data_IF_262943000045
#
_entry.id   IF_262943000045
#
_cell.length_a   1.000
_cell.length_b   1.000
_cell.length_c   1.000
_cell.angle_alpha   90.00
_cell.angle_beta   90.00
_cell.angle_gamma   90.00
#
_symmetry.space_group_name_H-M   'P 1'
#
loop_
_entity.id
_entity.type
_entity.pdbx_description
1 polymer ?
#
# COMPACT_ATOMS: atom_id res chain seq x y z
N UNK A 1 24.58 -1.41 7.36
CA UNK A 1 23.72 -0.32 7.11
C UNK A 1 23.01 -0.65 5.70
N UNK A 2 21.50 -0.52 5.48
CA UNK A 2 20.59 -0.59 4.43
C UNK A 2 21.01 -0.58 3.14
N UNK A 3 21.23 -1.05 2.06
CA UNK A 3 22.23 -1.06 0.94
C UNK A 3 20.68 -0.20 -0.10
N UNK A 4 21.44 1.09 -0.47
CA UNK A 4 20.36 1.79 -1.53
C UNK A 4 20.67 0.94 -2.98
N UNK A 5 19.73 1.08 -3.63
CA UNK A 5 19.99 0.27 -5.10
C UNK A 5 19.18 1.95 -6.06
N UNK A 6 20.35 1.91 -6.56
CA UNK A 6 20.67 3.37 -7.43
C UNK A 6 20.65 2.96 -9.19
N UNK A 7 20.51 2.04 -9.44
CA UNK A 7 20.37 1.51 -10.75
C UNK A 7 20.01 0.50 -10.85
N UNK A 8 18.99 0.47 -11.70
CA UNK A 8 18.41 -1.13 -12.39
C UNK A 8 19.00 -2.55 -11.87
N UNK A 9 18.56 -3.47 -11.24
CA UNK A 9 19.06 -4.65 -11.04
C UNK A 9 17.88 -5.82 -10.85
N UNK A 10 18.25 -6.69 -11.12
CA UNK A 10 17.90 -8.55 -11.22
C UNK A 10 17.63 -8.96 -9.28
N UNK A 11 16.49 -8.79 -9.05
CA UNK A 11 16.40 -9.85 -7.89
C UNK A 11 16.36 -11.29 -7.98
N UNK A 12 16.86 -11.52 -9.18
CA UNK A 12 17.38 -12.97 -9.17
C UNK A 12 18.90 -13.03 -9.94
N UNK A 13 19.88 -13.71 -9.25
CA UNK A 13 21.36 -14.16 -10.08
C UNK A 13 21.20 -14.82 -10.77
N UNK A 14 22.42 -15.26 -11.93
CA UNK A 14 22.23 -16.45 -13.04
C UNK A 14 21.96 -17.55 -13.17
N UNK A 15 21.19 -18.27 -12.02
CA UNK A 15 21.05 -19.39 -11.53
C UNK A 15 19.91 -19.24 -10.87
N UNK A 16 19.01 -18.09 -10.59
CA UNK A 16 17.76 -17.86 -10.26
C UNK A 16 18.04 -17.78 -8.55
N UNK A 17 18.78 -17.79 -7.92
CA UNK A 17 18.89 -17.56 -6.47
C UNK A 17 18.41 -15.86 -5.60
N UNK A 18 17.89 -16.09 -5.08
CA UNK A 18 17.52 -14.11 -4.72
C UNK A 18 19.04 -13.60 -3.99
N UNK A 19 19.19 -12.55 -4.65
CA UNK A 19 20.32 -11.33 -4.64
C UNK A 19 19.79 -10.22 -4.82
N UNK A 20 20.45 -8.96 -4.56
CA UNK A 20 20.58 -7.62 -4.38
C UNK A 20 19.62 -7.17 -3.34
N UNK A 21 19.50 -7.16 -2.42
CA UNK A 21 18.29 -6.89 -1.30
C UNK A 21 18.91 -5.42 -0.69
N UNK A 22 17.91 -4.76 -0.74
CA UNK A 22 17.88 -3.52 -0.10
C UNK A 22 16.88 -2.38 -0.50
N UNK A 23 16.73 -1.09 -0.46
CA UNK A 23 16.11 -0.49 -0.75
C UNK A 23 16.25 0.76 -1.76
N UNK A 24 15.09 1.59 -2.75
CA UNK A 24 15.43 2.41 -3.89
C UNK A 24 14.42 3.26 -3.94
N UNK A 25 14.60 4.80 -4.48
CA UNK A 25 13.75 5.52 -4.73
C UNK A 25 12.79 5.41 -6.12
N UNK A 26 13.16 4.10 -6.87
CA UNK A 26 12.57 4.44 -7.78
C UNK A 26 12.23 2.66 -8.17
N UNK A 27 11.72 2.18 -9.37
CA UNK A 27 11.55 0.70 -9.79
C UNK A 27 12.64 0.22 -10.16
N UNK A 28 13.96 0.26 -9.61
CA UNK A 28 15.17 -0.16 -9.78
C UNK A 28 15.72 -1.82 -9.85
N UNK A 29 14.36 -2.63 -9.32
CA UNK A 29 14.22 -4.05 -9.07
C UNK A 29 13.39 -4.64 -9.98
N UNK A 30 13.77 -5.73 -10.70
CA UNK A 30 13.58 -6.25 -12.02
C UNK A 30 13.11 -7.64 -11.15
N UNK A 31 11.47 -7.73 -10.98
CA UNK A 31 10.89 -9.22 -11.04
C UNK A 31 9.98 -9.76 -11.66
N UNK A 32 10.72 -11.44 -11.94
CA UNK A 32 10.38 -12.04 -12.96
C UNK A 32 9.81 -13.35 -12.83
N UNK A 33 8.35 -13.21 -12.43
CA UNK A 33 7.66 -14.78 -12.13
C UNK A 33 8.02 -15.97 -12.40
N UNK A 34 8.29 -16.06 -14.14
CA UNK A 34 9.00 -17.06 -14.57
C UNK A 34 10.25 -17.68 -14.16
N UNK A 35 11.02 -16.78 -13.27
CA UNK A 35 12.56 -17.00 -12.55
C UNK A 35 12.73 -17.80 -11.26
N UNK A 36 11.17 -17.83 -10.84
CA UNK A 36 10.84 -18.10 -9.24
C UNK A 36 11.15 -19.98 -9.20
N UNK A 37 12.04 -19.98 -8.10
CA UNK A 37 12.21 -21.49 -7.85
C UNK A 37 10.99 -22.09 -6.93
N UNK A 38 10.60 -20.78 -6.27
CA UNK A 38 9.41 -21.16 -4.93
C UNK A 38 7.85 -21.70 -5.97
N UNK A 39 7.65 -22.46 -5.64
CA UNK A 39 5.79 -23.19 -6.43
C UNK A 39 4.99 -21.83 -6.00
N UNK A 40 4.78 -21.32 -7.46
CA UNK A 40 4.02 -20.15 -7.30
C UNK A 40 2.62 -19.76 -6.49
N UNK A 41 2.07 -20.83 -5.64
CA UNK A 41 1.26 -20.80 -5.01
C UNK A 41 1.40 -20.63 -3.77
N UNK A 42 2.72 -20.13 -3.27
CA UNK A 42 3.36 -19.79 -2.36
C UNK A 42 3.46 -18.01 -2.66
N UNK A 43 3.71 -17.55 -3.95
CA UNK A 43 3.99 -16.03 -4.39
C UNK A 43 2.28 -15.51 -4.21
N UNK A 44 2.29 -14.55 -3.33
CA UNK A 44 1.30 -13.35 -3.35
C UNK A 44 1.97 -12.44 -4.15
N UNK A 45 0.59 -11.78 -5.30
CA UNK A 45 0.85 -10.30 -5.86
C UNK A 45 -0.01 -9.69 -6.11
N UNK A 46 0.05 -8.06 -5.48
CA UNK A 46 -1.29 -7.35 -5.38
C UNK A 46 -0.79 -5.88 -5.74
N UNK A 47 -1.74 -5.07 -6.59
CA UNK A 47 -1.66 -3.74 -6.36
C UNK A 47 -2.70 -3.32 -5.73
N UNK A 48 -3.05 -2.02 -5.01
CA UNK A 48 -3.84 -1.62 -4.11
C UNK A 48 -3.44 -0.22 -4.30
N UNK A 49 -4.36 0.25 -4.79
CA UNK A 49 -5.10 1.75 -4.54
C UNK A 49 -5.84 2.60 -3.13
N UNK A 50 -5.02 3.66 -2.66
CA UNK A 50 -6.41 4.24 -1.61
C UNK A 50 -5.92 5.51 -1.78
N UNK A 51 -7.38 6.41 -1.97
CA UNK A 51 -7.64 7.11 -2.54
C UNK A 51 -8.18 7.96 -0.75
N UNK A 52 -7.67 9.36 -0.85
CA UNK A 52 -7.75 10.27 0.58
C UNK A 52 -8.73 11.49 0.20
N UNK A 53 -9.97 12.06 0.77
CA UNK A 53 -10.64 13.02 0.45
C UNK A 53 -10.71 13.67 2.35
N UNK A 54 -11.13 15.02 2.12
CA UNK A 54 -11.33 15.23 3.62
C UNK A 54 -12.60 14.69 4.11
N UNK A 55 -13.44 13.91 3.28
CA UNK A 55 -14.44 13.36 4.18
C UNK A 55 -14.71 11.65 4.09
N UNK A 56 -13.31 11.37 3.01
CA UNK A 56 -14.01 9.90 2.62
C UNK A 56 -12.32 9.38 2.28
N UNK A 57 -12.47 7.88 2.63
CA UNK A 57 -11.45 7.11 1.48
C UNK A 57 -11.74 6.01 1.08
N UNK A 58 -11.48 5.69 0.01
CA UNK A 58 -11.46 4.80 -0.58
C UNK A 58 -9.88 3.87 -1.27
N UNK A 59 -10.30 2.53 -1.19
CA UNK A 59 -9.16 1.45 -1.10
C UNK A 59 -9.78 0.32 -2.22
N UNK A 60 -8.97 0.02 -3.23
CA UNK A 60 -9.40 -0.62 -4.19
C UNK A 60 -8.26 -1.88 -4.30
N UNK A 61 -7.96 -2.70 -4.01
CA UNK A 61 -6.91 -4.08 -3.71
C UNK A 61 -7.11 -5.05 -4.50
N UNK A 62 -6.26 -5.42 -5.97
CA UNK A 62 -6.41 -6.75 -6.96
C UNK A 62 -5.22 -7.37 -5.92
N UNK A 63 -5.60 -8.96 -6.13
CA UNK A 63 -4.66 -9.58 -4.75
C UNK A 63 -5.08 -10.91 -5.69
N UNK A 64 -3.51 -11.30 -5.71
CA UNK A 64 -3.65 -12.98 -6.49
C UNK A 64 -3.05 -13.68 -5.65
N UNK A 65 -2.70 -15.04 -5.18
CA UNK A 65 -2.10 -15.70 -4.87
C UNK A 65 -2.01 -17.46 -5.34
N UNK A 66 -1.78 -16.94 -6.27
CA UNK A 66 -1.78 -18.41 -7.84
C UNK A 66 -3.10 -19.42 -7.82
N UNK A 67 -3.65 -19.91 -6.79
CA UNK A 67 -4.85 -20.46 -6.66
C UNK A 67 -5.93 -19.83 -6.88
N UNK A 68 -5.61 -18.92 -5.62
CA UNK A 68 -6.83 -17.86 -4.89
C UNK A 68 -6.62 -16.43 -5.56
N UNK A 69 -7.43 -15.63 -5.99
CA UNK A 69 -7.32 -14.08 -5.76
C UNK A 69 -8.38 -13.15 -4.90
N UNK A 70 -8.54 -12.51 -5.16
CA UNK A 70 -9.23 -11.45 -4.77
C UNK A 70 -9.57 -10.03 -5.09
N UNK A 71 -10.54 -9.36 -5.43
CA UNK A 71 -10.73 -8.11 -5.52
C UNK A 71 -11.41 -7.31 -4.08
N UNK A 72 -11.00 -6.51 -3.59
CA UNK A 72 -11.11 -5.95 -2.31
C UNK A 72 -11.83 -4.49 -2.59
N UNK A 73 -12.86 -3.84 -2.33
CA UNK A 73 -13.45 -2.75 -2.61
C UNK A 73 -14.02 -2.10 -1.24
N UNK A 74 -13.43 -0.82 -1.12
CA UNK A 74 -13.41 -0.31 0.71
C UNK A 74 -13.97 1.11 0.18
N UNK A 75 -15.33 1.76 0.53
CA UNK A 75 -15.53 2.91 1.04
C UNK A 75 -15.59 3.22 2.59
N UNK A 76 -15.33 4.20 3.04
CA UNK A 76 -14.97 4.72 4.57
C UNK A 76 -15.69 6.25 4.77
N UNK A 77 -16.45 6.16 5.27
CA UNK A 77 -16.83 7.49 5.39
C UNK A 77 -16.00 8.15 7.04
N UNK A 78 -15.58 8.98 6.81
CA UNK A 78 -15.00 9.56 8.13
C UNK A 78 -16.15 10.14 8.96
N UNK A 79 -16.65 10.93 8.49
CA UNK A 79 -17.92 11.73 9.22
C UNK A 79 -18.77 11.44 9.76
N UNK A 80 -19.53 9.88 9.00
CA UNK A 80 -20.53 8.93 9.46
C UNK A 80 -20.26 8.04 10.06
N UNK A 81 -18.62 8.06 10.25
CA UNK A 81 -17.67 6.63 10.90
C UNK A 81 -18.19 5.38 10.07
N UNK A 82 -19.06 4.99 8.88
CA UNK A 82 -19.58 4.28 8.18
C UNK A 82 -18.23 3.68 7.61
N UNK A 83 -18.24 2.21 7.08
CA UNK A 83 -17.37 1.51 6.28
C UNK A 83 -17.97 0.83 5.43
N UNK A 84 -18.08 0.91 4.30
CA UNK A 84 -18.67 -0.29 3.25
C UNK A 84 -17.45 -1.37 2.67
N UNK A 85 -17.74 -2.75 2.52
CA UNK A 85 -16.62 -3.23 1.75
C UNK A 85 -16.96 -4.41 1.10
N UNK A 86 -16.89 -4.45 -0.03
CA UNK A 86 -17.23 -5.44 -1.31
C UNK A 86 -15.94 -6.55 -0.96
N UNK A 87 -15.86 -7.93 -1.18
CA UNK A 87 -14.92 -8.55 -1.59
C UNK A 87 -15.67 -9.65 -2.80
N UNK A 88 -14.31 -9.68 -3.70
CA UNK A 88 -15.17 -10.83 -4.68
C UNK A 88 -14.06 -11.38 -4.74
N UNK A 89 -14.03 -13.06 -4.53
CA UNK A 89 -13.14 -13.99 -4.43
C UNK A 89 -12.92 -14.60 -6.18
N UNK A 90 -11.98 -15.12 -6.82
CA UNK A 90 -11.50 -15.77 -7.61
C UNK A 90 -11.38 -16.91 -7.16
N UNK A 91 -11.88 -18.21 -7.87
CA UNK A 91 -11.19 -19.36 -7.80
C UNK A 91 -11.00 -19.76 -9.12
N UNK A 92 -9.92 -20.25 -9.22
CA UNK A 92 -9.68 -20.74 -10.34
C UNK A 92 -9.64 -20.12 -11.77
N UNK A 93 -8.50 -20.85 -12.78
CA UNK A 93 -6.91 -21.39 -12.40
C UNK A 93 -5.84 -20.50 -11.99
N UNK A 94 -4.90 -20.62 -11.66
CA UNK A 94 -3.41 -20.02 -11.72
C UNK A 94 -3.52 -18.93 -12.74
N UNK A 95 -3.22 -17.53 -12.04
CA UNK A 95 -2.87 -16.13 -13.15
C UNK A 95 -4.19 -15.38 -13.65
N UNK A 96 -5.07 -15.71 -12.98
CA UNK A 96 -6.74 -15.36 -13.23
C UNK A 96 -6.42 -13.40 -13.67
N UNK A 97 -5.43 -12.82 -12.75
CA UNK A 97 -5.39 -11.50 -12.79
C UNK A 97 -4.12 -11.23 -13.80
N UNK A 98 -3.40 -12.11 -13.78
CA UNK A 98 -2.10 -11.96 -14.55
C UNK A 98 -1.30 -10.40 -14.58
N UNK A 99 -1.18 -10.13 -12.81
CA UNK A 99 -0.98 -8.93 -13.01
C UNK A 99 0.33 -8.61 -13.35
N UNK A 100 1.13 -7.74 -13.79
CA UNK A 100 2.05 -7.36 -14.51
C UNK A 100 3.70 -7.92 -13.82
N UNK A 101 5.28 -7.49 -14.65
CA UNK A 101 5.75 -7.98 -13.81
C UNK A 101 6.28 -6.96 -13.27
N UNK A 102 6.27 -5.74 -13.46
CA UNK A 102 6.56 -4.86 -13.30
C UNK A 102 6.04 -3.46 -12.59
N UNK A 103 5.75 -2.69 -11.81
CA UNK A 103 4.70 -1.60 -11.50
C UNK A 103 4.15 -0.54 -12.19
N UNK A 104 5.24 -0.05 -13.25
CA UNK A 104 4.99 0.72 -14.46
C UNK A 104 4.18 -0.05 -15.90
N UNK A 105 4.49 -1.27 -16.19
CA UNK A 105 3.02 -1.64 -16.99
C UNK A 105 1.95 -2.28 -16.85
N UNK A 106 1.34 -1.11 -15.32
CA UNK A 106 -0.09 -1.83 -15.23
C UNK A 106 -0.87 -1.20 -16.06
N UNK A 107 -1.74 -2.48 -16.64
CA UNK A 107 -2.79 -2.65 -17.76
C UNK A 107 -3.69 -3.82 -17.17
N UNK A 108 -4.33 -3.21 -15.94
CA UNK A 108 -5.56 -4.38 -15.40
C UNK A 108 -6.57 -3.84 -15.86
N UNK A 109 -7.56 -4.97 -16.19
CA UNK A 109 -9.04 -4.65 -16.79
C UNK A 109 -9.27 -6.17 -16.03
N UNK A 110 -10.06 -6.13 -15.27
CA UNK A 110 -11.06 -7.25 -14.74
C UNK A 110 -12.93 -7.04 -14.08
N UNK A 111 -13.05 -8.14 -14.54
CA UNK A 111 -14.82 -7.35 -14.36
C UNK A 111 -15.03 -9.47 -13.16
N UNK A 112 -15.73 -9.23 -12.37
CA UNK A 112 -15.72 -10.61 -11.61
C UNK A 112 -17.16 -10.51 -11.05
N UNK A 113 -18.20 -11.29 -11.29
CA UNK A 113 -19.60 -10.96 -10.86
C UNK A 113 -19.87 -10.02 -11.64
N UNK A 114 -20.42 -9.09 -10.65
CA UNK A 114 -21.22 -7.18 -11.36
C UNK A 114 -20.32 -6.61 -11.03
N UNK A 115 -18.72 -6.82 -10.50
CA UNK A 115 -17.95 -5.88 -10.30
C UNK A 115 -16.98 -5.58 -11.38
N UNK A 116 -15.91 -4.16 -11.44
CA UNK A 116 -15.37 -4.10 -12.58
C UNK A 116 -14.73 -3.48 -11.85
N UNK A 117 -13.12 -3.60 -12.19
CA UNK A 117 -11.58 -2.53 -11.84
C UNK A 117 -11.14 -2.51 -13.08
N UNK A 118 -11.12 -1.26 -13.11
CA UNK A 118 -9.67 -1.16 -14.24
C UNK A 118 -8.49 -0.15 -13.52
N UNK A 119 -6.99 -0.67 -14.09
CA UNK A 119 -6.45 0.17 -13.39
C UNK A 119 -5.47 0.53 -14.36
N UNK A 120 -4.95 1.61 -15.31
CA UNK A 120 -4.69 1.76 -15.94
C UNK A 120 -3.21 3.13 -15.88
N UNK A 121 -1.75 2.42 -15.77
CA UNK A 121 -1.05 2.98 -16.04
C UNK A 121 -0.96 4.09 -17.51
N UNK A 122 -0.67 5.58 -17.01
CA UNK A 122 -0.53 6.38 -18.33
C UNK A 122 0.80 6.76 -18.37
N UNK A 123 1.38 7.67 -19.46
CA UNK A 123 2.52 8.14 -19.39
C UNK A 123 2.84 9.34 -18.34
N UNK A 124 3.91 9.58 -18.21
CA UNK A 124 4.71 10.45 -16.91
C UNK A 124 4.28 9.52 -15.85
N UNK A 125 3.58 8.18 -15.84
CA UNK A 125 3.53 7.84 -14.08
C UNK A 125 2.12 7.60 -13.46
N UNK A 126 1.21 8.66 -13.77
CA UNK A 126 -0.06 8.50 -13.55
C UNK A 126 -0.86 7.46 -13.70
N UNK A 127 -1.69 7.16 -12.91
CA UNK A 127 -2.48 6.46 -12.83
C UNK A 127 -4.06 6.91 -13.09
N UNK A 128 -5.25 6.28 -14.05
CA UNK A 128 -6.54 5.60 -14.05
C UNK A 128 -7.27 4.87 -13.07
N UNK A 129 -7.83 5.09 -12.35
CA UNK A 129 -9.06 3.79 -11.51
C UNK A 129 -10.15 4.02 -12.00
N UNK A 130 -11.08 3.34 -12.54
CA UNK A 130 -12.62 2.85 -12.93
C UNK A 130 -13.30 1.93 -12.24
N UNK A 131 -14.00 2.34 -11.57
CA UNK A 131 -14.33 1.49 -10.92
C UNK A 131 -15.93 1.08 -10.75
N UNK A 132 -16.69 0.10 -10.82
CA UNK A 132 -18.30 -0.41 -11.25
C UNK A 132 -18.35 -1.17 -9.86
N UNK A 133 -19.02 -1.17 -8.84
CA UNK A 133 -19.73 -2.01 -7.98
C UNK A 133 -20.69 -2.11 -7.57
N UNK A 134 -21.59 -3.01 -8.17
CA UNK A 134 -23.09 -2.45 -8.10
C UNK A 134 -23.76 -2.33 -6.58
N UNK A 135 -22.91 -3.20 -6.18
CA UNK A 135 -23.90 -3.78 -4.48
C UNK A 135 -22.25 -3.90 -3.60
N UNK A 136 -21.79 -2.18 -3.32
CA UNK A 136 -20.91 -2.06 -2.82
C UNK A 136 -21.38 -2.94 -0.76
N UNK A 137 -22.34 -2.37 -0.66
CA UNK A 137 -23.19 -2.87 0.46
C UNK A 137 -24.48 -2.55 0.38
N UNK A 138 -25.54 -3.45 0.94
CA UNK A 138 -27.10 -3.32 0.87
C UNK A 138 -27.74 -2.17 0.41
N UNK A 139 -27.51 -2.06 -0.92
CA UNK A 139 -28.08 -1.38 -2.37
C UNK A 139 -26.97 -0.34 -2.55
N UNK A 140 -25.93 -0.57 -2.04
CA UNK A 140 -25.03 1.06 -2.35
C UNK A 140 -23.75 0.54 -3.46
N UNK A 141 -24.23 1.30 -4.50
CA UNK A 141 -23.14 1.34 -5.59
C UNK A 141 -22.34 2.47 -5.27
N UNK A 142 -21.07 1.78 -5.75
CA UNK A 142 -19.74 2.40 -5.63
C UNK A 142 -19.85 2.62 -7.47
N UNK A 143 -19.33 4.02 -8.31
CA UNK A 143 -19.13 4.11 -9.60
C UNK A 143 -18.47 4.96 -9.86
N UNK A 144 -17.44 5.08 -10.75
CA UNK A 144 -16.72 6.26 -11.29
C UNK A 144 -14.88 6.35 -11.42
N UNK A 145 -14.67 6.92 -11.81
CA UNK A 145 -13.24 7.47 -12.57
C UNK A 145 -12.75 8.34 -11.67
N UNK A 146 -11.17 8.23 -11.62
CA UNK A 146 -10.51 9.02 -11.06
C UNK A 146 -8.94 8.86 -11.70
N UNK A 147 -8.60 10.01 -11.75
CA UNK A 147 -6.71 9.90 -11.99
C UNK A 147 -6.08 10.52 -10.91
N UNK A 148 -4.91 9.88 -10.90
CA UNK A 148 -4.03 9.76 -10.02
C UNK A 148 -2.74 10.60 -11.11
N UNK A 149 -2.25 11.73 -10.32
CA UNK A 149 -1.47 12.39 -11.38
C UNK A 149 -0.14 12.50 -10.48
N UNK A 150 0.57 12.39 -10.93
CA UNK A 150 1.61 12.37 -10.52
C UNK A 150 2.73 14.28 -10.56
N UNK A 151 3.89 13.51 -9.73
CA UNK A 151 4.93 14.77 -10.00
C UNK A 151 5.62 14.71 -10.59
N UNK A 152 6.60 15.88 -11.31
CA UNK A 152 8.08 15.27 -12.24
C UNK A 152 8.75 15.22 -11.17
N UNK A 153 10.12 14.40 -11.34
CA UNK A 153 10.81 13.55 -10.55
C UNK A 153 10.52 12.58 -9.56
N UNK A 154 8.79 12.67 -9.38
CA UNK A 154 8.94 12.11 -7.73
C UNK A 154 9.09 10.59 -7.29
N UNK A 155 9.74 10.50 -6.24
CA UNK A 155 10.17 9.38 -6.24
C UNK A 155 9.15 8.18 -5.48
N UNK A 156 9.62 7.15 -5.31
CA UNK A 156 8.53 5.83 -4.36
C UNK A 156 9.53 5.05 -3.71
N UNK A 157 8.90 5.22 -2.62
CA UNK A 157 10.00 3.67 -1.56
C UNK A 157 9.91 2.14 -2.40
N UNK A 158 11.10 1.90 -2.44
CA UNK A 158 10.83 0.19 -3.24
C UNK A 158 11.44 -0.33 -1.72
N UNK A 159 11.41 -1.49 -1.45
CA UNK A 159 12.32 -2.43 -0.75
C UNK A 159 12.17 -3.50 -1.13
N UNK A 160 12.92 -4.53 -1.37
CA UNK A 160 13.41 -5.99 -1.29
C UNK A 160 14.58 -6.70 -0.64
N UNK A 161 13.37 -7.04 0.26
CA UNK A 161 14.16 -7.59 1.42
C UNK A 161 13.78 -9.02 1.93
N UNK A 162 14.87 -10.27 1.75
CA UNK A 162 14.68 -11.51 2.56
C UNK A 162 13.68 -11.60 4.01
N UNK A 163 13.26 -13.05 4.12
CA UNK A 163 12.45 -13.08 5.30
C UNK A 163 13.76 -13.87 6.49
N UNK A 164 13.88 -13.56 8.00
CA UNK A 164 15.41 -13.62 8.76
C UNK A 164 15.15 -14.89 9.12
N UNK A 165 14.36 -15.89 8.40
CA UNK A 165 13.96 -17.13 9.28
C UNK A 165 13.38 -18.24 7.54
N UNK A 166 14.23 -17.52 6.76
CA UNK A 166 13.60 -18.40 5.59
C UNK A 166 14.12 -17.14 4.19
N UNK A 167 15.22 -17.38 4.12
CA UNK A 167 16.07 -15.82 3.10
C UNK A 167 15.57 -17.01 1.72
N UNK A 168 15.16 -18.01 1.70
CA UNK A 168 15.15 -18.38 0.00
C UNK A 168 13.53 -17.96 -0.15
N UNK A 169 13.33 -16.77 0.75
CA UNK A 169 11.58 -16.18 0.67
C UNK A 169 11.66 -14.82 0.41
N UNK A 170 11.31 -14.05 -0.35
CA UNK A 170 11.18 -12.56 0.18
C UNK A 170 10.05 -11.52 -0.31
N UNK A 171 9.66 -10.18 0.22
CA UNK A 171 9.09 -9.33 -0.07
C UNK A 171 9.51 -8.20 -0.98
N UNK A 172 9.17 -8.03 -2.10
CA UNK A 172 9.31 -6.94 -3.02
C UNK A 172 8.20 -6.03 -3.08
N UNK A 173 8.12 -4.92 -2.02
CA UNK A 173 7.06 -3.94 -2.14
C UNK A 173 7.48 -2.60 -2.69
N UNK A 174 6.96 -1.79 -3.45
CA UNK A 174 6.72 -0.03 -3.86
C UNK A 174 5.19 0.45 -3.58
N UNK A 175 5.89 1.48 -2.58
CA UNK A 175 4.73 2.38 -2.13
C UNK A 175 4.69 3.68 -2.80
N UNK A 176 3.76 4.58 -3.35
CA UNK A 176 4.60 5.59 -3.66
C UNK A 176 2.78 6.74 -3.20
N UNK A 177 3.31 7.29 -1.66
CA UNK A 177 2.60 8.08 -1.07
C UNK A 177 2.25 9.71 -1.24
N UNK A 178 2.38 9.63 -2.56
CA UNK A 178 2.03 11.32 -3.14
C UNK A 178 1.30 11.44 -4.65
N UNK A 179 0.66 10.57 -4.61
CA UNK A 179 -0.49 11.41 -5.93
C UNK A 179 -1.23 12.20 -5.62
N UNK A 180 -1.28 13.08 -6.41
CA UNK A 180 -2.78 13.99 -6.17
C UNK A 180 -3.66 13.46 -7.08
N UNK A 181 -5.30 13.84 -6.46
CA UNK A 181 -6.53 12.56 -7.11
C UNK A 181 -7.65 14.17 -7.82
N UNK A 182 -7.92 13.56 -9.19
CA UNK A 182 -8.88 14.13 -9.81
C UNK A 182 -9.72 13.02 -10.12
N UNK A 183 -11.22 13.55 -10.16
CA UNK A 183 -12.59 12.76 -10.87
C UNK A 183 -13.41 13.05 -9.57
N UNK A 184 -14.44 11.72 -10.21
CA UNK A 184 -15.68 12.00 -9.87
C UNK A 184 -15.63 10.38 -9.52
N UNK A 185 -16.47 10.12 -8.06
CA UNK A 185 -17.10 8.47 -7.45
C UNK A 185 -18.50 8.84 -6.96
N UNK A 186 -19.49 8.12 -7.93
CA UNK A 186 -20.69 8.66 -7.35
C UNK A 186 -21.11 7.04 -6.48
N UNK A 187 -20.84 7.55 -5.08
CA UNK A 187 -21.71 6.67 -3.85
C UNK A 187 -22.40 6.98 -3.35
N UNK A 188 -23.58 6.07 -2.79
CA UNK A 188 -24.55 5.97 -2.01
C UNK A 188 -25.33 7.38 -2.57
N UNK A 189 -25.81 6.96 -4.02
CA UNK A 189 -26.13 8.03 -4.83
C UNK A 189 -25.87 9.32 -4.90
N UNK A 190 -24.67 9.81 -3.75
CA UNK A 190 -24.27 11.36 -4.24
C UNK A 190 -23.23 11.32 -4.90
N UNK A 191 -22.58 12.05 -5.93
CA UNK A 191 -21.20 12.62 -6.48
C UNK A 191 -19.97 12.73 -5.18
N UNK A 192 -19.45 12.49 -5.29
CA UNK A 192 -18.27 12.96 -4.49
C UNK A 192 -16.96 13.02 -5.79
N UNK A 193 -16.52 14.74 -5.23
CA UNK A 193 -15.54 15.22 -5.99
C UNK A 193 -14.02 15.07 -5.85
N UNK A 194 -13.57 14.61 -6.65
CA UNK A 194 -11.91 15.12 -6.23
C UNK A 194 -11.10 15.41 -6.86
N UNK A 195 -10.67 16.57 -6.30
CA UNK A 195 -10.34 18.36 -6.85
C UNK A 195 -8.51 18.28 -6.21
N UNK A 196 -7.95 18.27 -7.22
CA UNK A 196 -6.10 18.52 -6.92
C UNK A 196 -5.92 19.82 -5.69
N UNK A 197 -5.37 18.93 -5.08
CA UNK A 197 -5.05 19.70 -3.68
C UNK A 197 -5.57 19.96 -2.94
N UNK A 198 -7.21 19.01 -2.76
CA UNK A 198 -8.13 18.33 -1.44
C UNK A 198 -8.01 16.95 -1.32
N UNK A 199 -7.63 16.02 -2.52
CA UNK A 199 -7.64 14.97 -2.86
C UNK A 199 -6.08 14.18 -3.18
N UNK A 200 -5.93 12.83 -2.59
CA UNK A 200 -4.77 12.65 -2.40
C UNK A 200 -4.67 10.65 -2.82
N UNK A 201 -3.51 10.54 -2.93
CA UNK A 201 -3.70 8.69 -3.64
C UNK A 201 -2.26 8.10 -3.37
N UNK A 202 -2.31 6.75 -2.76
CA UNK A 202 -1.17 6.21 -2.77
C UNK A 202 -1.34 4.75 -3.18
N UNK A 203 -0.17 4.72 -4.23
CA UNK A 203 -0.19 3.45 -5.11
C UNK A 203 0.55 2.38 -4.24
N UNK A 204 0.25 1.21 -3.84
CA UNK A 204 1.48 0.30 -3.58
C UNK A 204 1.42 -0.88 -4.43
N UNK A 205 2.66 -1.54 -4.76
CA UNK A 205 2.80 -2.40 -5.88
C UNK A 205 3.20 -3.78 -5.04
N UNK A 206 3.28 -4.76 -4.64
CA UNK A 206 3.67 -6.28 -4.04
C UNK A 206 3.71 -7.31 -4.68
N UNK A 207 5.02 -7.74 -4.65
CA UNK A 207 5.26 -9.09 -5.14
C UNK A 207 5.75 -10.44 -3.64
N UNK A 208 5.79 -10.92 -3.22
CA UNK A 208 5.73 -11.30 -2.07
C UNK A 208 5.68 -13.37 -1.84
N UNK A 209 7.07 -13.83 -1.58
CA UNK A 209 6.74 -15.26 -1.29
C UNK A 209 6.76 -15.20 0.10
N UNK A 210 5.77 -15.61 0.58
CA UNK A 210 5.13 -15.50 2.07
C UNK A 210 5.91 -16.38 2.56
N UNK A 211 5.94 -16.18 4.07
CA UNK A 211 6.27 -16.82 5.10
C UNK A 211 5.69 -17.85 5.63
N UNK A 212 5.62 -19.04 6.17
CA UNK A 212 4.58 -19.85 7.04
C UNK A 212 3.95 -19.21 8.23
N UNK A 213 4.42 -17.98 8.69
CA UNK A 213 3.93 -17.24 9.53
C UNK A 213 4.65 -15.85 9.43
N UNK A 214 3.44 -14.91 9.48
CA UNK A 214 4.06 -13.28 9.87
C UNK A 214 3.03 -12.59 10.37
N UNK A 215 3.67 -11.25 10.75
CA UNK A 215 2.42 -10.14 11.60
C UNK A 215 3.34 -9.13 11.03
N UNK A 216 2.75 -8.43 10.17
CA UNK A 216 3.31 -7.09 9.50
C UNK A 216 2.29 -6.05 10.37
N UNK A 217 2.78 -4.83 10.19
CA UNK A 217 2.59 -3.41 11.23
C UNK A 217 2.73 -2.54 9.71
N UNK A 218 1.87 -1.56 9.05
CA UNK A 218 1.82 -0.83 8.36
C UNK A 218 1.11 0.17 8.65
N UNK A 219 1.37 1.86 7.95
CA UNK A 219 0.90 2.72 8.03
C UNK A 219 1.32 3.51 7.15
N UNK A 220 0.49 4.33 6.77
CA UNK A 220 0.38 5.59 5.10
C UNK A 220 -0.53 6.24 5.23
N UNK A 221 -0.11 7.58 4.88
CA UNK A 221 -0.75 8.81 5.01
C UNK A 221 0.00 9.83 3.79
N UNK A 222 -0.84 10.80 2.91
CA UNK A 222 -0.47 11.54 2.17
C UNK A 222 -1.37 12.81 2.20
N UNK A 223 -0.92 14.11 1.71
CA UNK A 223 -1.69 15.59 2.12
C UNK A 223 -0.71 16.53 1.79
N UNK A 224 -2.03 17.36 2.10
CA UNK A 224 -0.99 19.01 2.14
C UNK A 224 -1.15 19.32 3.46
N UNK A 225 0.18 19.90 4.18
CA UNK A 225 0.11 20.71 4.96
C UNK A 225 1.10 22.20 4.61
N UNK A 226 0.59 22.76 5.07
CA UNK A 226 0.97 24.46 4.91
C UNK A 226 1.73 24.49 3.60
N UNK A 227 1.12 24.93 2.81
CA UNK A 227 1.78 24.31 1.42
C UNK A 227 2.68 23.56 0.63
N UNK A 228 3.08 22.50 1.77
CA UNK A 228 3.69 21.11 1.30
C UNK A 228 2.97 19.94 1.20
N UNK A 229 3.07 19.43 0.23
CA UNK A 229 2.63 17.89 -0.24
C UNK A 229 3.72 17.23 0.74
N UNK A 230 2.85 16.26 1.51
CA UNK A 230 3.75 15.47 2.42
C UNK A 230 2.74 14.02 2.25
N UNK A 231 3.91 12.49 2.45
CA UNK A 231 3.05 11.45 2.48
C UNK A 231 4.36 10.55 3.51
N UNK A 232 4.12 9.92 3.75
CA UNK A 232 4.92 8.90 4.41
C UNK A 232 4.66 7.27 4.13
N UNK A 233 5.51 6.17 4.11
CA UNK A 233 5.01 4.64 4.48
C UNK A 233 5.88 4.25 5.22
N UNK A 234 5.25 3.95 6.41
CA UNK A 234 6.20 2.95 7.39
C UNK A 234 5.20 1.62 8.01
N UNK A 235 6.88 0.23 8.20
CA UNK A 235 6.20 -0.62 8.99
C UNK A 235 7.51 -1.43 9.00
N UNK A 236 6.53 -2.59 9.93
CA UNK A 236 8.00 -3.23 10.38
C UNK A 236 6.99 -5.05 10.16
N UNK A 237 7.80 -6.04 10.32
CA UNK A 237 7.11 -6.99 10.22
C UNK A 237 8.65 -8.15 10.39
N UNK A 238 8.49 -9.50 10.16
CA UNK A 238 9.50 -10.59 10.27
C UNK A 238 10.50 -10.57 9.22
N UNK A 239 10.53 -9.61 7.78
CA UNK A 239 11.36 -8.77 6.91
C UNK A 239 12.46 -8.53 7.75
N UNK A 240 13.52 -9.05 6.94
CA UNK A 240 15.03 -8.49 7.37
C UNK A 240 15.49 -7.06 7.52
N UNK A 241 15.13 -6.59 8.21
CA UNK A 241 15.53 -5.48 8.66
C UNK A 241 16.81 -4.67 8.23
N UNK A 242 17.83 -5.39 8.24
CA UNK A 242 19.01 -5.00 7.74
C UNK A 242 19.45 -4.66 6.56
N UNK A 243 18.40 -5.51 5.40
CA UNK A 243 18.80 -5.27 3.34
C UNK A 243 17.89 -4.13 3.88
N UNK A 244 16.87 -3.84 3.84
CA UNK A 244 16.07 -2.79 3.59
C UNK A 244 14.83 -2.75 4.99
N UNK A 245 14.17 -1.22 4.73
CA UNK A 245 13.18 -1.14 5.31
C UNK A 245 12.18 -0.21 4.33
N UNK A 246 10.65 -0.60 4.58
CA UNK A 246 9.87 0.60 3.83
C UNK A 246 9.92 1.86 4.11
N UNK A 247 10.33 1.97 5.09
CA UNK A 247 10.22 3.44 6.22
C UNK A 247 10.57 4.48 4.85
N UNK A 248 9.98 5.56 4.88
CA UNK A 248 10.14 6.89 3.96
C UNK A 248 8.85 8.04 4.65
N UNK A 249 9.14 9.11 4.36
CA UNK A 249 8.81 9.91 4.56
C UNK A 249 9.43 11.00 3.06
N UNK A 250 8.26 11.52 2.61
CA UNK A 250 8.32 12.41 1.37
C UNK A 250 7.39 13.64 1.57
N UNK A 251 7.94 14.59 0.83
CA UNK A 251 7.86 15.99 0.91
C UNK A 251 8.75 16.46 -0.74
N UNK A 252 6.97 17.19 -1.25
CA UNK A 252 7.08 17.58 -2.87
C UNK A 252 7.70 16.31 -3.43
N UNK A 253 7.39 15.09 -3.22
CA UNK A 253 8.17 14.03 -4.05
C UNK A 253 9.56 13.33 -3.48
N UNK A 254 9.69 14.05 -2.52
CA UNK A 254 11.36 13.46 -2.59
C UNK A 254 11.26 12.73 -1.50
N UNK A 255 11.77 11.64 -1.74
CA UNK A 255 11.99 10.61 -0.71
C UNK A 255 12.61 11.33 0.13
N UNK A 256 12.50 10.98 1.66
CA UNK A 256 13.63 10.90 3.36
C UNK A 256 13.58 9.82 3.42
N UNK A 257 14.58 8.99 3.52
CA UNK A 257 14.84 7.54 4.08
C UNK A 257 14.72 7.57 5.78
N UNK A 258 14.13 6.46 6.50
CA UNK A 258 14.10 6.53 7.53
C UNK A 258 14.46 4.64 8.06
N UNK A 259 15.12 4.28 9.04
CA UNK A 259 16.06 3.49 9.23
C UNK A 259 14.66 2.33 9.84
N UNK A 260 14.57 2.58 11.19
CA UNK A 260 13.77 1.48 12.02
C UNK A 260 12.26 2.18 12.67
N UNK A 261 11.45 2.03 12.46
CA UNK A 261 9.83 2.77 13.37
C UNK A 261 9.43 1.20 14.23
N UNK A 262 8.93 2.15 15.50
CA UNK A 262 8.57 1.51 16.33
C UNK A 262 7.11 1.93 16.39
N UNK A 263 6.36 1.09 16.28
CA UNK A 263 4.84 1.48 16.61
C UNK A 263 4.07 1.02 18.44
N UNK A 264 4.13 2.18 18.73
CA UNK A 264 3.03 1.78 20.57
C UNK A 264 1.85 1.87 20.16
N UNK A 265 1.28 0.91 20.28
CA UNK A 265 -0.27 0.70 20.22
C UNK A 265 -0.38 0.04 21.65
N UNK A 266 -1.94 0.54 22.62
CA UNK A 266 -1.96 -0.14 23.42
C UNK A 266 -2.51 -1.77 23.22
N UNK A 267 -2.47 -2.21 23.90
CA UNK A 267 -2.69 -3.81 23.85
C UNK A 267 -4.13 -4.13 24.37
N UNK A 268 -4.87 -3.64 25.17
CA UNK A 268 -6.00 -3.53 25.25
C UNK A 268 -7.08 -2.84 24.29
N UNK A 269 -6.72 -1.59 23.90
CA UNK A 269 -7.53 -0.35 22.89
C UNK A 269 -6.88 -0.16 22.09
N UNK A 270 -7.27 -0.56 20.83
CA UNK A 270 -6.73 -0.33 19.48
C UNK A 270 -6.89 0.94 18.87
N UNK A 271 -8.42 1.32 19.56
CA UNK A 271 -8.84 2.61 19.10
C UNK A 271 -8.01 4.06 19.96
N UNK A 272 -7.05 4.06 21.02
CA UNK A 272 -6.48 4.40 21.88
C UNK A 272 -5.48 5.11 20.60
N UNK A 273 -4.89 6.26 20.84
CA UNK A 273 -3.75 6.81 19.81
C UNK A 273 -2.68 5.74 19.43
N UNK A 274 -2.13 5.80 18.45
CA UNK A 274 -0.87 5.06 18.26
C UNK A 274 -0.01 6.30 18.08
N UNK A 275 1.47 5.66 18.90
CA UNK A 275 2.67 6.37 19.20
C UNK A 275 3.88 5.72 17.72
N UNK A 276 4.59 6.52 17.14
CA UNK A 276 5.35 5.86 16.12
C UNK A 276 6.82 7.13 16.44
N UNK A 277 7.89 5.99 16.55
CA UNK A 277 9.38 6.77 16.58
C UNK A 277 10.18 6.12 15.45
N UNK A 278 11.04 6.69 14.88
CA UNK A 278 11.98 6.52 14.91
C UNK A 278 13.29 6.04 15.39
N UNK A 279 14.35 5.05 15.60
CA UNK A 279 15.56 4.65 15.99
C UNK A 279 16.52 5.77 16.05
N UNK A 280 16.38 6.68 15.20
CA UNK A 280 17.48 7.68 14.99
C UNK A 280 16.91 9.05 15.39
N UNK A 281 15.21 8.96 16.23
CA UNK A 281 14.54 10.37 16.55
C UNK A 281 14.23 11.20 15.34
N UNK A 282 14.14 11.03 14.05
CA UNK A 282 14.21 11.64 12.96
C UNK A 282 12.98 11.58 13.14
N UNK A 283 11.57 10.94 13.53
CA UNK A 283 9.78 10.60 13.17
C UNK A 283 9.75 10.49 14.81
N UNK A 284 8.86 11.62 14.81
CA UNK A 284 7.41 11.46 16.06
C UNK A 284 6.37 11.61 15.04
N UNK A 285 5.38 10.58 15.68
CA UNK A 285 4.10 11.12 15.20
C UNK A 285 3.17 10.47 15.96
N UNK A 286 1.88 11.00 16.38
CA UNK A 286 1.28 9.96 17.01
C UNK A 286 -0.43 9.73 15.52
N UNK A 287 -0.78 8.51 15.78
CA UNK A 287 -2.03 8.69 14.76
C UNK A 287 -3.31 8.56 15.55
N UNK A 288 -4.49 9.24 15.81
CA UNK A 288 -5.71 9.24 16.20
C UNK A 288 -6.69 8.41 15.75
N UNK A 289 -7.09 6.80 15.31
CA UNK A 289 -8.21 6.13 14.53
C UNK A 289 -9.28 7.00 14.71
N UNK A 290 -10.16 6.70 14.02
CA UNK A 290 -11.66 7.08 13.82
C UNK A 290 -12.65 6.44 13.56
N UNK A 291 -12.15 5.07 12.90
CA UNK A 291 -12.73 3.95 12.39
C UNK A 291 -12.02 2.79 12.40
N UNK A 292 -12.22 1.46 12.57
CA UNK A 292 -11.50 0.40 12.36
C UNK A 292 -12.38 -0.50 11.50
N UNK A 293 -11.89 -1.15 10.42
CA UNK A 293 -12.16 -2.62 10.38
C UNK A 293 -11.38 -3.84 10.36
N UNK A 294 -12.11 -5.37 10.61
CA UNK A 294 -11.35 -6.19 10.49
C UNK A 294 -12.00 -7.49 9.61
N UNK A 295 -10.66 -8.16 9.35
CA UNK A 295 -11.76 -8.86 8.19
C UNK A 295 -10.47 -10.29 8.24
N UNK A 296 -11.30 -11.47 7.82
CA UNK A 296 -10.35 -12.59 7.23
C UNK A 296 -10.27 -13.78 6.55
N UNK A 297 -9.28 -13.07 5.12
CA UNK A 297 -9.42 -14.14 4.20
C UNK A 297 -8.91 -15.71 4.82
N UNK A 298 -9.45 -16.62 4.00
CA UNK A 298 -8.91 -17.74 4.15
C UNK A 298 -8.55 -18.61 2.55
N UNK A 299 -7.39 -18.66 2.50
CA UNK A 299 -6.76 -19.48 1.10
C UNK A 299 -6.99 -21.15 1.56
N UNK A 300 -6.20 -21.89 0.41
CA UNK A 300 -6.02 -23.11 0.69
C UNK A 300 -5.21 -23.16 1.60
N UNK A 301 -4.05 -22.87 1.20
CA UNK A 301 -3.24 -22.79 2.16
C UNK A 301 -2.72 -22.33 3.57
N UNK A 302 -3.17 -21.21 3.75
CA UNK A 302 -3.06 -20.03 4.58
C UNK A 302 -4.08 -19.38 4.92
N UNK A 303 -4.49 -18.72 6.11
CA UNK A 303 -5.23 -17.73 6.51
C UNK A 303 -4.79 -15.92 6.57
N UNK A 304 -5.27 -15.00 5.98
CA UNK A 304 -4.61 -14.00 5.75
C UNK A 304 -5.65 -12.85 7.14
N UNK A 305 -5.43 -12.65 8.47
CA UNK A 305 -6.09 -11.51 9.23
C UNK A 305 -5.99 -10.36 9.24
N UNK A 306 -6.84 -9.51 8.45
CA UNK A 306 -6.34 -7.77 8.33
C UNK A 306 -7.42 -7.01 9.64
N UNK A 307 -6.20 -6.20 10.16
CA UNK A 307 -7.13 -4.97 10.80
C UNK A 307 -6.73 -3.80 10.34
N UNK A 308 -7.52 -2.87 10.02
CA UNK A 308 -7.48 -1.49 9.13
C UNK A 308 -8.05 -0.71 10.40
N UNK A 309 -7.24 0.65 10.46
CA UNK A 309 -7.76 1.61 11.41
C UNK A 309 -7.85 2.74 10.13
N UNK A 310 -8.56 3.85 10.00
CA UNK A 310 -8.84 4.73 9.36
C UNK A 310 -8.73 6.27 10.26
N UNK A 311 -7.53 6.98 10.37
CA UNK A 311 -7.70 8.03 10.99
C UNK A 311 -6.77 9.40 10.32
N UNK A 312 -6.14 10.25 11.78
CA UNK A 312 -5.72 11.31 11.59
C UNK A 312 -4.13 11.27 11.67
N UNK A 313 -2.95 11.41 11.30
CA UNK A 313 -1.20 11.82 11.26
C UNK A 313 -1.46 12.89 11.92
N UNK A 314 -0.56 13.10 13.27
CA UNK A 314 0.12 14.30 13.89
C UNK A 314 1.11 14.08 13.92
N UNK A 315 2.59 15.43 13.84
CA UNK A 315 3.70 14.56 14.41
C UNK A 315 4.59 15.88 13.55
N UNK A 316 5.66 15.22 13.92
CA UNK A 316 7.64 15.82 13.17
C UNK A 316 8.26 15.12 12.89
N UNK A 317 9.13 15.85 11.48
CA UNK A 317 9.98 14.62 11.34
C UNK A 317 11.15 15.84 11.00
N UNK A 318 12.58 15.16 11.63
CA UNK A 318 13.45 16.22 10.31
C UNK A 318 14.18 15.63 9.13
N UNK A 319 14.01 16.28 8.22
CA UNK A 319 14.58 15.98 6.65
C UNK A 319 15.79 15.59 6.55
N UNK A 320 16.38 14.96 5.66
CA UNK A 320 18.05 14.81 5.69
C UNK A 320 18.74 16.33 5.57
N UNK A 321 18.63 17.54 4.99
CA UNK A 321 18.95 18.71 5.20
C UNK A 321 19.13 18.82 6.97
N UNK A 322 18.72 18.24 7.65
CA UNK A 322 18.61 18.83 8.91
C UNK A 322 17.30 19.53 9.18
N UNK A 323 16.22 19.97 8.65
CA UNK A 323 15.40 20.77 8.84
C UNK A 323 14.16 19.98 9.45
N UNK A 324 13.38 20.70 9.96
CA UNK A 324 12.75 20.25 11.16
C UNK A 324 11.10 20.93 10.64
N UNK A 325 10.51 19.48 9.99
CA UNK A 325 9.02 19.31 9.80
C UNK A 325 8.00 19.18 10.70
N UNK A 326 7.12 20.18 10.82
CA UNK A 326 5.96 19.53 11.95
C UNK A 326 4.51 19.34 10.62
N UNK A 327 4.11 18.31 10.77
CA UNK A 327 2.65 17.99 9.68
C UNK A 327 1.48 17.76 11.04
N UNK A 328 0.25 18.17 10.80
CA UNK A 328 -1.17 18.19 11.58
C UNK A 328 -1.71 17.42 10.38
N UNK A 329 -2.82 16.84 11.04
CA UNK A 329 -4.28 16.66 10.71
C UNK A 329 -4.20 16.03 8.90
N UNK A 330 -3.19 14.77 8.93
CA UNK A 330 -2.99 14.37 8.07
C UNK A 330 -4.00 12.93 7.65
N UNK A 331 -5.06 13.05 6.85
CA UNK A 331 -6.18 11.66 6.77
C UNK A 331 -5.01 10.29 6.16
N UNK A 332 -4.87 9.35 7.03
CA UNK A 332 -4.29 7.83 6.29
C UNK A 332 -4.96 6.89 7.09
N UNK A 333 -3.82 5.56 7.08
CA UNK A 333 -4.61 4.53 7.29
C UNK A 333 -3.58 3.35 7.86
N UNK A 334 -3.93 2.84 9.11
CA UNK A 334 -2.65 1.85 9.71
C UNK A 334 -3.55 0.24 9.72
N UNK A 335 -2.50 -0.22 9.35
CA UNK A 335 -2.80 -1.96 9.43
C UNK A 335 -2.09 -2.56 9.94
N UNK A 336 -2.70 -4.13 10.65
CA UNK A 336 -1.91 -5.08 11.10
C UNK A 336 -2.39 -6.40 10.35
N UNK A 337 -1.76 -6.55 9.21
CA UNK A 337 -1.56 -8.07 8.51
C UNK A 337 -1.38 -9.01 9.48
N UNK A 338 -1.98 -9.96 9.84
CA UNK A 338 -1.21 -11.67 10.48
C UNK A 338 -1.36 -12.54 9.12
N UNK A 339 -0.58 -13.56 8.98
CA UNK A 339 -0.76 -14.58 7.93
C UNK A 339 -0.44 -15.39 8.90
N UNK A 340 -1.38 -17.22 9.18
CA UNK A 340 -1.32 -18.41 9.71
C UNK A 340 -1.46 -19.24 8.24
N UNK A 341 -0.58 -19.97 8.34
CA UNK A 341 -0.53 -21.69 7.47
C UNK A 341 -0.84 -22.56 8.49
#
# INVERSE_FOLDING_TARGET
>A
MQTEITAPVSIFDDVGRLCNFGWARGPFFHYDRELLWTPGRLITESERYIIFSPTHLFAFELYDAGALGHISICAVSLLDKAISRKFEKLSFPTGILKLPNQSEETIIKTAINDSLIEFICIEDGGRIIKIDAPQLSHNNRLRGEVVLMTQEDAQSIVTYAPWRRQTERFQLIRCSPWYTTEGVMQFENKPLLFNKGRAWGIYEWARIARPKKDIHYWAAACGMYKGQQIGFNVGYGSADSTAGTENAFFVNGVLHKLDQVTFKISPSNWLEPWHFTSNNNRLEMTFIPVQHNSYQNNFLFYSLRTRQFFGFFFGKITLDDGSLLHFNNITGITERRKTDN
#
